data_IF_909077904382
#
_entry.id   IF_909077904382
#
_cell.length_a   1.000
_cell.length_b   1.000
_cell.length_c   1.000
_cell.angle_alpha   90.00
_cell.angle_beta   90.00
_cell.angle_gamma   90.00
#
_symmetry.space_group_name_H-M   'P 1'
#
loop_
_entity.id
_entity.type
_entity.pdbx_description
1 polymer ?
#
# COMPACT_ATOMS: atom_id res chain seq x y z
N UNK A 1 -28.59 3.96 -0.58
CA UNK A 1 -27.89 2.26 -0.08
C UNK A 1 -28.08 1.83 1.20
N UNK A 2 -27.64 2.50 2.40
CA UNK A 2 -27.23 1.49 3.89
C UNK A 2 -28.41 1.40 4.56
N UNK A 3 -29.71 2.94 4.37
CA UNK A 3 -30.65 2.92 4.90
C UNK A 3 -31.47 1.93 4.22
N UNK A 4 -31.49 1.71 3.20
CA UNK A 4 -32.80 0.36 2.45
C UNK A 4 -31.82 -0.93 2.96
N UNK A 5 -30.47 -1.06 2.71
CA UNK A 5 -30.11 -2.16 3.23
C UNK A 5 -30.52 -2.34 5.13
N UNK A 6 -30.92 -1.73 5.94
CA UNK A 6 -31.28 -2.08 7.23
C UNK A 6 -32.29 -1.91 7.38
N UNK A 7 -33.20 -1.57 6.28
CA UNK A 7 -34.73 -1.66 6.36
C UNK A 7 -34.98 -3.29 5.69
N UNK A 8 -33.91 -3.96 5.27
CA UNK A 8 -34.24 -5.55 5.15
C UNK A 8 -34.43 -6.14 3.43
N UNK A 9 -34.01 -4.53 2.86
CA UNK A 9 -34.90 -4.42 1.44
C UNK A 9 -34.05 -5.81 0.75
N UNK A 10 -34.58 -6.04 -0.70
CA UNK A 10 -33.10 -7.18 -1.66
C UNK A 10 -32.25 -6.56 -2.36
N UNK A 11 -31.35 -6.89 -2.42
CA UNK A 11 -30.23 -6.15 -3.34
C UNK A 11 -31.21 -6.02 -4.69
N UNK A 12 -32.07 -6.77 -5.42
CA UNK A 12 -32.75 -6.17 -6.40
C UNK A 12 -33.89 -4.92 -6.52
N UNK A 13 -34.10 -4.72 -5.58
CA UNK A 13 -35.05 -3.76 -5.09
C UNK A 13 -34.33 -2.50 -4.51
N UNK A 14 -33.11 -2.72 -4.16
CA UNK A 14 -31.92 -1.86 -3.97
C UNK A 14 -31.70 -0.95 -5.27
N UNK A 15 -31.43 -2.17 -5.95
CA UNK A 15 -30.72 -1.76 -7.90
C UNK A 15 -31.16 -0.85 -8.02
N UNK A 16 -32.58 -1.07 -8.24
CA UNK A 16 -34.21 -0.42 -9.69
C UNK A 16 -33.92 0.90 -8.56
N UNK A 17 -34.39 0.86 -7.23
CA UNK A 17 -34.19 2.39 -6.47
C UNK A 17 -33.10 3.19 -6.60
N UNK A 18 -32.22 2.62 -7.06
CA UNK A 18 -30.58 3.53 -7.66
C UNK A 18 -30.46 3.62 -8.55
N UNK A 19 -31.26 2.84 -9.65
CA UNK A 19 -31.08 3.13 -10.98
C UNK A 19 -29.63 2.60 -11.35
N UNK A 20 -29.14 1.41 -10.72
CA UNK A 20 -28.26 0.44 -11.12
C UNK A 20 -28.24 -0.81 -11.01
N UNK A 21 -27.50 -1.90 -11.54
CA UNK A 21 -27.81 -3.19 -11.74
C UNK A 21 -27.37 -3.90 -10.13
N UNK A 22 -27.87 -5.09 -10.18
CA UNK A 22 -28.29 -5.63 -8.99
C UNK A 22 -26.49 -6.50 -8.37
N UNK A 23 -25.78 -6.74 -9.77
CA UNK A 23 -24.44 -7.12 -9.91
C UNK A 23 -23.45 -5.93 -8.97
N UNK A 24 -24.15 -4.88 -9.46
CA UNK A 24 -23.62 -3.43 -8.75
C UNK A 24 -23.49 -3.67 -7.27
N UNK A 25 -24.89 -3.24 -6.65
CA UNK A 25 -25.35 -3.67 -5.52
C UNK A 25 -24.53 -4.76 -4.52
N UNK A 26 -24.36 -6.17 -5.08
CA UNK A 26 -23.95 -7.38 -4.94
C UNK A 26 -22.56 -6.75 -4.56
N UNK A 27 -21.77 -6.71 -5.43
CA UNK A 27 -20.33 -6.35 -5.15
C UNK A 27 -20.05 -4.95 -4.71
N UNK A 28 -20.39 -4.09 -4.43
CA UNK A 28 -20.52 -3.00 -3.52
C UNK A 28 -20.63 -3.59 -2.03
N UNK A 29 -21.60 -4.51 -1.68
CA UNK A 29 -21.87 -5.19 -0.32
C UNK A 29 -20.35 -5.87 0.08
N UNK A 30 -20.59 -7.05 -1.04
CA UNK A 30 -18.44 -7.74 -0.40
C UNK A 30 -17.60 -7.66 -0.48
N UNK A 31 -17.39 -6.12 -1.04
CA UNK A 31 -16.37 -5.57 -1.20
C UNK A 31 -16.04 -4.64 0.26
N UNK A 32 -17.11 -4.27 0.79
CA UNK A 32 -17.24 -2.90 1.69
C UNK A 32 -17.87 -3.35 3.09
N UNK A 33 -18.09 -4.76 3.21
CA UNK A 33 -18.68 -5.49 4.46
C UNK A 33 -17.65 -5.45 5.60
N UNK A 34 -18.06 -5.14 6.23
CA UNK A 34 -17.43 -5.11 7.96
C UNK A 34 -18.06 -6.08 8.47
N UNK A 35 -17.57 -6.84 9.73
CA UNK A 35 -17.90 -7.39 10.76
C UNK A 35 -19.32 -7.88 10.82
N UNK A 36 -19.76 -6.49 10.99
CA UNK A 36 -20.77 -5.95 11.97
C UNK A 36 -21.85 -5.80 10.22
N UNK A 37 -21.51 -6.00 9.07
CA UNK A 37 -22.45 -5.30 7.94
C UNK A 37 -21.97 -4.29 7.60
N UNK A 38 -22.69 -4.01 6.55
CA UNK A 38 -21.87 -2.91 5.85
C UNK A 38 -22.66 -1.08 6.59
N UNK A 39 -21.66 0.13 5.98
CA UNK A 39 -21.48 1.15 6.93
C UNK A 39 -21.21 1.64 5.90
N UNK A 40 -21.96 2.80 5.25
CA UNK A 40 -21.16 3.63 4.50
C UNK A 40 -20.05 4.36 4.43
N UNK A 41 -20.01 5.04 5.64
CA UNK A 41 -18.87 5.98 6.61
C UNK A 41 -17.52 4.67 6.23
N UNK A 42 -17.94 3.58 6.70
CA UNK A 42 -16.70 2.48 6.18
C UNK A 42 -16.38 1.96 5.26
N UNK A 43 -16.98 1.74 4.35
CA UNK A 43 -17.62 1.92 2.48
C UNK A 43 -16.52 2.93 2.01
N UNK A 44 -16.97 4.01 2.54
CA UNK A 44 -16.37 5.60 1.70
C UNK A 44 -14.58 5.47 2.54
N UNK A 45 -14.06 5.73 3.48
CA UNK A 45 -13.13 5.33 4.29
C UNK A 45 -12.65 4.75 3.44
N UNK A 46 -12.55 3.46 3.56
CA UNK A 46 -11.93 2.61 2.57
C UNK A 46 -11.49 2.47 0.96
N UNK A 47 -12.59 3.14 0.42
CA UNK A 47 -12.36 3.51 -1.40
C UNK A 47 -11.40 4.87 -1.01
N UNK A 48 -11.39 5.63 -0.23
CA UNK A 48 -10.53 7.07 0.01
C UNK A 48 -9.03 6.10 0.29
N UNK A 49 -8.63 5.01 1.26
CA UNK A 49 -7.43 4.54 1.37
C UNK A 49 -6.91 4.08 -0.15
N UNK A 50 -7.88 3.29 -0.94
CA UNK A 50 -7.68 2.90 -2.09
C UNK A 50 -7.46 3.55 -3.35
N UNK A 51 -8.01 4.60 -2.89
CA UNK A 51 -8.00 5.65 -3.92
C UNK A 51 -6.41 6.85 -3.36
N UNK A 52 -5.94 6.79 -2.34
CA UNK A 52 -4.33 7.02 -2.23
C UNK A 52 -3.55 6.78 -3.06
N UNK A 53 -2.48 7.95 -3.05
CA UNK A 53 -1.96 7.37 -4.43
C UNK A 53 -0.73 6.95 -3.84
N UNK A 54 -0.24 5.61 -4.76
CA UNK A 54 0.78 5.15 -4.54
C UNK A 54 2.00 5.67 -4.01
N UNK A 55 2.57 6.05 -3.16
CA UNK A 55 3.79 6.30 -2.62
C UNK A 55 4.62 6.66 -3.55
N UNK A 56 5.63 7.94 -4.47
CA UNK A 56 6.23 7.78 -5.72
C UNK A 56 7.60 6.84 -5.46
N UNK A 57 7.20 6.01 -6.07
CA UNK A 57 8.44 4.45 -6.39
C UNK A 57 9.36 5.39 -6.44
N UNK A 58 10.67 5.14 -5.68
CA UNK A 58 12.19 6.00 -6.09
C UNK A 58 12.12 4.70 -7.41
N UNK A 59 13.24 5.58 -8.74
CA UNK A 59 13.36 5.35 -9.55
C UNK A 59 14.20 3.96 -9.61
N UNK A 60 14.35 3.04 -10.55
CA UNK A 60 15.27 1.97 -10.58
C UNK A 60 16.68 3.02 -10.62
N UNK A 61 17.34 3.57 -11.10
CA UNK A 61 18.37 3.84 -11.51
C UNK A 61 19.12 4.75 -9.94
N UNK A 62 17.94 5.14 -9.63
CA UNK A 62 18.64 5.38 -7.69
C UNK A 62 18.57 4.65 -7.02
N UNK A 63 18.11 3.31 -7.63
CA UNK A 63 18.48 1.77 -6.46
C UNK A 63 19.41 1.38 -7.10
N UNK A 64 19.91 1.40 -8.06
CA UNK A 64 21.43 1.18 -8.75
C UNK A 64 22.31 1.88 -8.19
N UNK A 65 22.17 3.39 -7.87
CA UNK A 65 23.33 3.96 -7.31
C UNK A 65 23.27 3.39 -5.84
N UNK A 66 22.09 3.02 -5.30
CA UNK A 66 22.25 2.71 -3.43
C UNK A 66 23.25 1.56 -3.45
N UNK A 67 22.50 0.51 -4.44
CA UNK A 67 23.58 -0.66 -4.67
C UNK A 67 25.22 -0.51 -4.61
N UNK A 68 25.03 0.27 -5.92
CA UNK A 68 26.18 0.73 -6.15
C UNK A 68 27.27 0.71 -4.93
N UNK A 69 27.01 2.21 -4.17
CA UNK A 69 27.32 2.77 -3.25
C UNK A 69 27.91 1.50 -1.87
N UNK A 70 26.65 0.69 -1.76
CA UNK A 70 26.63 -0.51 -0.41
C UNK A 70 27.83 -1.38 -1.45
N UNK A 71 27.27 -1.59 -2.45
CA UNK A 71 29.00 -2.68 -2.60
C UNK A 71 30.33 -2.12 -2.38
N UNK A 72 30.56 -1.00 -2.57
CA UNK A 72 31.45 0.11 -1.93
C UNK A 72 32.01 -0.33 -0.16
N UNK A 73 30.92 -0.53 0.39
CA UNK A 73 30.90 -0.78 1.96
C UNK A 73 30.38 0.75 2.64
N UNK A 74 29.88 1.76 2.11
CA UNK A 74 29.48 2.83 2.40
C UNK A 74 28.44 2.47 2.87
N UNK A 75 27.92 3.86 4.62
CA UNK A 75 27.22 3.15 5.43
C UNK A 75 25.63 4.03 4.65
N UNK A 76 24.72 3.29 5.42
CA UNK A 76 23.23 4.18 4.60
C UNK A 76 23.05 5.92 5.12
N UNK A 77 24.04 6.41 5.72
CA UNK A 77 23.73 7.53 6.40
C UNK A 77 24.83 8.53 5.29
N UNK A 78 25.91 7.43 5.04
CA UNK A 78 26.73 8.60 3.86
C UNK A 78 25.87 8.40 2.70
N UNK A 79 25.23 7.12 2.22
CA UNK A 79 24.03 6.90 0.78
C UNK A 79 23.41 7.93 0.75
N UNK A 80 22.84 8.51 2.00
CA UNK A 80 21.76 9.24 2.33
C UNK A 80 21.84 10.75 1.71
N UNK A 81 23.32 11.12 1.75
CA UNK A 81 24.06 12.18 1.81
C UNK A 81 24.61 12.67 0.39
N UNK A 82 24.45 11.70 -0.50
CA UNK A 82 25.06 11.66 -1.53
C UNK A 82 24.03 11.08 -3.43
N UNK A 83 22.64 10.56 -2.43
CA UNK A 83 21.49 10.00 -3.36
C UNK A 83 20.27 10.65 -2.45
N UNK A 84 19.08 11.55 -3.11
CA UNK A 84 18.13 11.58 -3.04
C UNK A 84 17.08 10.85 -2.54
N UNK A 85 17.78 9.87 -1.84
CA UNK A 85 16.55 8.29 -0.90
C UNK A 85 16.74 8.69 0.90
N UNK A 86 15.56 8.69 1.38
CA UNK A 86 15.42 8.60 3.10
C UNK A 86 16.49 7.51 3.41
N UNK A 87 17.23 7.37 4.38
CA UNK A 87 17.54 6.64 4.79
C UNK A 87 16.87 5.59 5.85
N UNK A 88 15.37 5.71 5.78
CA UNK A 88 14.21 4.37 6.05
C UNK A 88 13.82 3.77 4.99
N UNK A 89 13.95 4.52 4.02
CA UNK A 89 14.13 4.10 2.29
C UNK A 89 14.76 2.68 2.29
N UNK A 90 16.22 3.04 2.26
CA UNK A 90 17.36 2.43 2.60
C UNK A 90 17.66 1.16 3.28
N UNK A 91 16.91 1.24 4.49
CA UNK A 91 16.78 0.59 5.73
C UNK A 91 15.67 -0.81 4.76
N UNK A 92 14.83 -0.55 4.79
CA UNK A 92 13.86 -1.11 4.12
C UNK A 92 14.04 -1.93 2.71
N UNK A 93 15.08 -1.51 1.98
CA UNK A 93 15.33 -2.22 1.10
C UNK A 93 16.71 -3.68 0.88
N UNK A 94 17.02 -2.64 2.44
CA UNK A 94 18.26 -3.74 2.77
C UNK A 94 17.58 -4.91 3.68
N UNK A 95 15.96 -4.67 4.03
CA UNK A 95 15.21 -5.73 5.06
C UNK A 95 14.31 -6.09 3.91
N UNK A 96 14.18 -6.03 3.09
CA UNK A 96 13.65 -6.81 2.00
C UNK A 96 14.31 -7.71 0.96
N UNK A 97 15.82 -7.26 0.70
CA UNK A 97 16.97 -7.89 0.33
C UNK A 97 17.43 -9.02 1.56
N UNK A 98 17.13 -9.21 2.72
CA UNK A 98 17.52 -9.68 4.10
C UNK A 98 16.55 -10.70 3.71
N UNK A 99 15.16 -10.55 3.53
CA UNK A 99 13.82 -11.35 3.92
C UNK A 99 13.66 -12.54 2.50
N UNK A 100 14.50 -12.00 1.30
CA UNK A 100 15.06 -12.71 -0.20
C UNK A 100 15.74 -13.65 -0.14
N UNK A 101 17.11 -14.07 1.06
CA UNK A 101 18.23 -14.44 1.35
C UNK A 101 19.12 -13.58 0.29
N UNK A 102 18.94 -12.73 0.00
CA UNK A 102 20.18 -11.29 -0.80
C UNK A 102 21.06 -11.18 0.67
N UNK A 103 22.54 -10.68 -0.19
CA UNK A 103 23.65 -10.29 0.60
C UNK A 103 23.80 -8.87 0.74
N UNK A 104 22.82 -7.87 0.88
CA UNK A 104 23.15 -6.58 0.80
C UNK A 104 23.63 -6.42 2.52
N UNK A 105 23.38 -7.27 2.75
CA UNK A 105 23.32 -6.68 4.53
C UNK A 105 24.74 -6.91 5.11
N UNK A 106 25.61 -8.04 4.26
CA UNK A 106 26.94 -8.42 4.18
C UNK A 106 27.82 -7.16 4.09
N UNK A 107 27.27 -6.05 3.70
CA UNK A 107 28.27 -4.90 3.01
C UNK A 107 28.36 -3.82 4.27
N UNK A 108 27.11 -3.66 4.89
CA UNK A 108 27.32 -2.53 6.15
C UNK A 108 28.34 -2.76 6.96
N UNK A 109 29.49 -1.58 6.57
CA UNK A 109 30.30 -1.27 7.85
C UNK A 109 29.92 -1.09 9.22
N UNK A 110 29.89 -1.50 10.05
CA UNK A 110 29.47 -1.64 11.49
C UNK A 110 30.72 -0.54 11.92
N UNK A 111 31.43 0.58 11.71
CA UNK A 111 32.20 1.52 12.27
C UNK A 111 32.07 1.76 13.98
N UNK A 112 33.36 1.15 14.58
CA UNK A 112 33.08 1.63 15.88
C UNK A 112 33.63 2.91 15.51
#
# INVERSE_FOLDING_TARGET
MYTLLRAGFSNRYIAWRLNRSPSTISREITRNKARNGYFAKHAHKSALKRHCPNPKRIPSDIWALVIFYLNLKWSPEQITSHVFVSLYSIYRFIQQDKNKVGVLFHNLCSRN
#
